data_IF_869797050132
#
_entry.id   IF_869797050132
#
_cell.length_a   1.000
_cell.length_b   1.000
_cell.length_c   1.000
_cell.angle_alpha   90.00
_cell.angle_beta   90.00
_cell.angle_gamma   90.00
#
_symmetry.space_group_name_H-M   'P 1'
#
loop_
_entity.id
_entity.type
_entity.pdbx_description
1 polymer ?
#
# COMPACT_ATOMS: atom_id res chain seq x y z
N UNK A 1 -6.83 2.98 70.85
CA UNK A 1 -5.55 1.77 70.62
C UNK A 1 -5.95 1.46 69.26
N UNK A 2 -4.93 1.27 67.68
CA UNK A 2 -4.66 1.19 66.92
C UNK A 2 -5.43 1.77 65.96
N UNK A 3 -4.85 2.81 64.83
CA UNK A 3 -4.76 3.21 63.64
C UNK A 3 -4.29 2.26 62.79
N UNK A 4 -4.88 2.23 61.44
CA UNK A 4 -3.89 1.50 60.38
C UNK A 4 -4.68 1.30 58.82
N UNK A 5 -4.18 1.81 58.01
CA UNK A 5 -4.66 1.74 56.56
C UNK A 5 -6.20 1.73 55.86
N UNK A 6 -6.19 1.78 54.83
CA UNK A 6 -5.49 2.24 53.56
C UNK A 6 -6.43 3.68 52.94
N UNK A 7 -5.52 4.47 52.57
CA UNK A 7 -6.23 5.29 51.34
C UNK A 7 -5.65 4.50 50.01
N UNK A 8 -6.59 4.50 49.71
CA UNK A 8 -6.57 3.18 48.47
C UNK A 8 -7.69 3.75 47.31
N UNK A 9 -7.99 5.14 47.17
CA UNK A 9 -9.00 5.57 46.26
C UNK A 9 -8.93 6.83 45.42
N UNK A 10 -7.39 7.53 46.14
CA UNK A 10 -7.06 8.29 45.24
C UNK A 10 -5.94 8.29 43.81
N UNK A 11 -5.71 7.20 43.55
CA UNK A 11 -4.85 7.17 42.54
C UNK A 11 -5.56 6.44 41.38
N UNK A 12 -7.19 6.15 41.27
CA UNK A 12 -7.19 5.49 40.24
C UNK A 12 -7.97 6.25 39.42
N UNK A 13 -9.13 7.95 39.58
CA UNK A 13 -9.01 8.46 39.10
C UNK A 13 -8.41 9.53 38.22
N UNK A 14 -6.91 9.28 38.81
CA UNK A 14 -6.66 10.00 37.98
C UNK A 14 -5.51 9.57 36.62
N UNK A 15 -5.44 8.43 36.65
CA UNK A 15 -5.49 7.51 35.11
C UNK A 15 -6.92 7.46 34.20
N UNK A 16 -7.92 8.09 34.67
CA UNK A 16 -8.91 8.39 33.55
C UNK A 16 -8.80 9.81 32.82
N UNK A 17 -8.13 10.73 33.21
CA UNK A 17 -8.04 11.73 32.79
C UNK A 17 -7.08 11.91 31.40
N UNK A 18 -6.12 11.26 31.39
CA UNK A 18 -5.39 10.91 30.23
C UNK A 18 -6.40 10.63 29.04
N UNK A 19 -6.47 12.10 28.23
CA UNK A 19 -7.08 11.73 27.09
C UNK A 19 -5.81 11.09 26.44
N UNK A 20 -6.00 9.79 25.62
CA UNK A 20 -5.39 9.50 24.58
C UNK A 20 -6.05 9.95 23.70
N UNK A 21 -5.89 11.34 23.14
CA UNK A 21 -5.87 11.98 21.84
C UNK A 21 -4.89 10.88 21.48
N UNK A 22 -5.07 10.30 20.35
CA UNK A 22 -3.94 9.70 19.78
C UNK A 22 -3.34 11.11 19.01
N UNK A 23 -2.27 11.34 19.34
CA UNK A 23 -1.12 12.16 18.76
C UNK A 23 -0.55 11.19 17.95
N UNK A 24 -1.53 11.32 16.28
CA UNK A 24 -0.97 10.09 15.21
C UNK A 24 0.51 10.91 15.43
N UNK A 25 1.58 9.51 15.69
CA UNK A 25 2.96 9.61 15.95
C UNK A 25 3.35 10.18 14.75
N UNK A 26 4.46 11.76 15.00
CA UNK A 26 4.70 12.38 13.31
C UNK A 26 5.20 11.28 12.72
N UNK A 27 5.09 11.38 11.75
CA UNK A 27 5.12 10.60 10.32
C UNK A 27 6.54 10.71 10.83
N UNK A 28 7.36 9.19 10.38
CA UNK A 28 8.67 8.91 10.86
C UNK A 28 9.40 10.09 9.91
N UNK A 29 10.11 11.25 10.14
CA UNK A 29 10.79 12.21 9.33
C UNK A 29 10.89 11.49 8.33
N UNK A 30 10.62 11.67 7.15
CA UNK A 30 11.24 11.50 5.64
C UNK A 30 12.54 11.29 5.54
N UNK A 31 12.66 9.72 5.16
CA UNK A 31 14.07 9.02 4.87
C UNK A 31 15.09 10.22 4.05
N UNK A 32 16.16 10.71 4.59
CA UNK A 32 16.74 11.75 3.82
C UNK A 32 16.72 11.15 2.37
N UNK A 33 16.86 12.26 1.21
CA UNK A 33 16.74 11.89 0.18
C UNK A 33 18.03 11.53 -0.83
N UNK A 34 17.81 9.91 -0.99
CA UNK A 34 18.92 9.37 -1.40
C UNK A 34 19.00 9.63 -2.91
N UNK A 35 20.38 10.19 -3.38
CA UNK A 35 20.64 10.82 -4.19
C UNK A 35 20.63 10.17 -5.86
N UNK A 36 19.88 9.66 -6.06
CA UNK A 36 19.47 8.43 -7.16
C UNK A 36 18.48 9.24 -7.93
N UNK A 37 17.83 8.96 -9.46
CA UNK A 37 16.60 9.48 -10.36
C UNK A 37 15.62 8.69 -9.52
N UNK A 38 14.88 9.33 -8.52
CA UNK A 38 13.46 8.63 -7.99
C UNK A 38 12.35 8.61 -8.95
N UNK A 39 11.53 7.05 -8.38
CA UNK A 39 10.24 7.19 -9.39
C UNK A 39 9.45 8.57 -9.14
N UNK A 40 9.17 9.08 -7.59
CA UNK A 40 8.26 9.90 -7.40
C UNK A 40 8.71 11.04 -8.41
N UNK A 41 10.14 11.81 -9.04
CA UNK A 41 10.50 12.56 -9.96
C UNK A 41 9.88 12.46 -11.15
N UNK A 42 10.16 10.99 -11.60
CA UNK A 42 9.50 10.27 -13.02
C UNK A 42 8.09 10.85 -13.30
N UNK A 43 7.36 10.60 -12.00
CA UNK A 43 5.84 10.09 -11.86
C UNK A 43 5.33 11.77 -11.38
N UNK A 44 5.79 12.41 -10.88
CA UNK A 44 5.87 13.78 -10.38
C UNK A 44 3.98 14.51 -10.82
N UNK A 45 3.76 14.30 -12.37
CA UNK A 45 2.53 14.79 -12.85
C UNK A 45 1.30 13.71 -12.53
N UNK A 46 1.70 12.17 -12.56
CA UNK A 46 0.66 11.32 -11.82
C UNK A 46 0.50 11.66 -10.19
N UNK A 47 1.34 11.57 -9.23
CA UNK A 47 0.98 12.34 -8.43
C UNK A 47 0.15 13.56 -8.20
N UNK A 48 0.58 14.70 -8.82
CA UNK A 48 -0.39 16.13 -9.12
C UNK A 48 -1.80 15.97 -9.53
N UNK A 49 -1.77 15.04 -10.42
CA UNK A 49 -3.26 14.55 -10.35
C UNK A 49 -4.13 13.31 -9.50
N UNK A 50 -3.46 12.98 -7.76
CA UNK A 50 -4.11 12.49 -7.31
C UNK A 50 -4.37 10.35 -8.07
N UNK A 51 -3.10 10.35 -8.85
CA UNK A 51 -3.74 9.15 -9.18
C UNK A 51 -2.86 7.88 -9.07
N UNK A 52 -1.68 8.11 -8.04
CA UNK A 52 -1.22 7.69 -7.36
C UNK A 52 -0.39 8.10 -6.32
N UNK A 53 0.48 7.28 -5.49
CA UNK A 53 1.49 7.87 -4.47
C UNK A 53 2.36 6.87 -4.71
N UNK A 54 3.79 7.96 -4.36
CA UNK A 54 4.91 7.34 -4.01
C UNK A 54 5.90 7.65 -3.06
N UNK A 55 6.48 6.49 -2.69
CA UNK A 55 7.22 6.35 -1.42
C UNK A 55 8.48 5.97 -1.67
N UNK A 56 9.30 7.23 -1.84
CA UNK A 56 11.01 6.58 -2.20
C UNK A 56 11.62 6.54 -0.80
N UNK A 57 12.06 4.98 -0.28
CA UNK A 57 12.53 4.69 0.74
C UNK A 57 14.36 4.86 0.22
N UNK A 58 15.49 4.78 0.96
CA UNK A 58 16.97 4.06 0.99
C UNK A 58 17.14 3.02 -0.19
N UNK A 59 16.43 1.74 0.02
CA UNK A 59 16.54 0.78 -0.38
C UNK A 59 15.45 -0.11 -1.46
N UNK A 60 14.17 1.07 -1.72
CA UNK A 60 12.84 0.70 -2.62
C UNK A 60 12.44 2.06 -2.72
N UNK A 61 11.63 1.75 -3.81
CA UNK A 61 10.59 3.30 -4.59
C UNK A 61 9.35 2.33 -4.41
N UNK A 62 8.43 2.66 -3.80
CA UNK A 62 7.19 1.96 -3.95
C UNK A 62 5.62 3.16 -4.09
N UNK A 63 5.36 2.26 -5.56
CA UNK A 63 3.86 3.48 -6.06
C UNK A 63 2.81 2.50 -5.50
N UNK A 64 1.88 3.49 -4.61
CA UNK A 64 0.61 3.03 -4.31
C UNK A 64 -0.26 3.25 -5.05
N UNK A 65 -1.07 2.55 -5.45
CA UNK A 65 -2.22 3.01 -6.66
C UNK A 65 -3.90 2.28 -5.62
N UNK A 66 -4.58 3.31 -5.33
CA UNK A 66 -5.45 2.69 -4.70
C UNK A 66 -6.35 1.54 -5.68
N UNK A 67 -7.83 0.72 -5.29
CA UNK A 67 -8.04 -0.52 -5.93
C UNK A 67 -9.30 -0.04 -6.41
N UNK A 68 -9.94 0.94 -6.05
CA UNK A 68 -11.30 1.33 -6.82
C UNK A 68 -11.21 1.70 -7.34
N UNK A 69 -11.76 2.14 -9.06
CA UNK A 69 -12.21 2.45 -10.35
C UNK A 69 -10.60 1.86 -10.88
N UNK A 70 -9.59 1.31 -10.77
CA UNK A 70 -8.78 0.96 -10.69
C UNK A 70 -8.86 -0.77 -11.22
N UNK A 71 -9.30 -1.82 -11.11
CA UNK A 71 -10.39 -3.16 -11.41
C UNK A 71 -11.38 -3.15 -11.79
N UNK A 72 -11.99 -3.48 -12.95
CA UNK A 72 -13.46 -3.89 -13.16
C UNK A 72 -14.14 -4.30 -11.91
N UNK A 73 -15.41 -3.82 -11.65
CA UNK A 73 -16.18 -4.69 -10.26
C UNK A 73 -15.87 -6.08 -10.14
N UNK A 74 -15.61 -6.47 -8.94
CA UNK A 74 -15.35 -7.89 -8.65
C UNK A 74 -14.37 -8.80 -9.45
N UNK A 75 -13.85 -7.92 -10.24
CA UNK A 75 -12.66 -8.36 -11.38
C UNK A 75 -11.08 -8.40 -10.60
N UNK A 76 -10.28 -8.98 -11.23
CA UNK A 76 -8.74 -8.79 -11.35
C UNK A 76 -8.75 -7.92 -13.16
N UNK A 77 -9.23 -8.20 -13.48
CA UNK A 77 -9.03 -7.10 -15.05
C UNK A 77 -9.01 -5.29 -14.42
N UNK A 78 -7.65 -5.08 -15.01
CA UNK A 78 -7.69 -3.91 -14.76
C UNK A 78 -8.39 -2.40 -16.07
N UNK A 79 -8.91 -1.47 -15.35
CA UNK A 79 -10.05 -0.75 -16.43
C UNK A 79 -9.16 -0.47 -17.45
N UNK A 80 -10.13 0.16 -18.16
CA UNK A 80 -9.24 0.54 -19.88
C UNK A 80 -9.13 1.73 -19.20
N UNK A 81 -9.57 2.82 -18.63
CA UNK A 81 -9.16 4.37 -18.32
C UNK A 81 -7.69 4.27 -17.57
N UNK A 82 -7.11 2.52 -16.85
CA UNK A 82 -6.05 3.12 -16.25
C UNK A 82 -5.05 2.57 -16.73
N UNK A 83 -5.23 1.87 -17.73
CA UNK A 83 -3.84 1.31 -18.77
C UNK A 83 -2.84 2.39 -19.34
N UNK A 84 -3.29 3.62 -19.23
CA UNK A 84 -2.14 4.72 -19.61
C UNK A 84 -1.54 5.06 -18.64
N UNK A 85 -2.06 5.19 -17.35
CA UNK A 85 -1.18 5.16 -16.07
C UNK A 85 -0.19 4.24 -16.04
N UNK A 86 -0.89 2.70 -16.10
CA UNK A 86 -0.26 2.16 -15.66
C UNK A 86 1.49 2.10 -16.87
N UNK A 87 1.25 2.27 -18.57
CA UNK A 87 2.09 2.73 -19.38
C UNK A 87 3.47 3.71 -18.55
N UNK A 88 2.73 5.15 -18.64
CA UNK A 88 3.79 5.82 -17.44
C UNK A 88 4.44 5.22 -15.99
N UNK A 89 4.35 4.41 -16.14
CA UNK A 89 4.44 3.95 -14.84
C UNK A 89 5.62 2.76 -15.13
N UNK A 90 5.37 1.81 -16.40
CA UNK A 90 6.28 1.21 -16.91
C UNK A 90 7.55 2.21 -17.81
N UNK A 91 6.96 2.79 -18.23
CA UNK A 91 8.31 3.59 -18.54
C UNK A 91 9.11 4.29 -17.64
N UNK A 92 8.45 4.65 -16.26
CA UNK A 92 9.16 4.92 -15.38
C UNK A 92 9.81 4.23 -14.71
N UNK A 93 9.61 3.02 -14.49
CA UNK A 93 10.65 1.95 -14.29
C UNK A 93 11.56 1.29 -15.47
N UNK A 94 11.29 1.43 -16.45
CA UNK A 94 12.45 1.29 -17.59
C UNK A 94 13.40 1.58 -17.48
N UNK A 95 13.49 3.12 -17.11
CA UNK A 95 14.55 4.41 -17.08
C UNK A 95 15.79 3.78 -15.58
N UNK A 96 15.13 2.89 -14.53
CA UNK A 96 15.91 2.64 -13.68
C UNK A 96 16.01 0.80 -13.33
N UNK A 97 17.11 0.61 -12.74
CA UNK A 97 17.50 -0.30 -12.60
C UNK A 97 16.62 -1.50 -11.58
N UNK A 98 17.16 -3.11 -11.59
CA UNK A 98 16.30 -3.41 -10.11
C UNK A 98 14.95 -4.41 -10.35
N UNK A 99 14.97 -5.05 -9.44
CA UNK A 99 13.69 -6.16 -9.60
C UNK A 99 12.36 -5.40 -9.13
N UNK A 100 11.22 -5.71 -9.72
CA UNK A 100 9.94 -4.95 -9.91
C UNK A 100 9.37 -6.05 -9.16
N UNK A 101 8.59 -5.67 -7.95
CA UNK A 101 7.64 -6.69 -7.21
C UNK A 101 6.26 -5.69 -7.33
N UNK A 102 5.03 -6.68 -8.01
CA UNK A 102 3.61 -6.27 -8.11
C UNK A 102 2.92 -6.72 -6.50
N UNK A 103 2.10 -6.02 -6.01
CA UNK A 103 1.89 -6.68 -4.61
C UNK A 103 0.28 -6.27 -4.60
N UNK A 104 -0.54 -7.45 -4.76
CA UNK A 104 -1.76 -6.90 -4.37
C UNK A 104 -2.36 -7.00 -2.95
N UNK A 105 -3.61 -6.29 -2.28
CA UNK A 105 -3.72 -6.09 -1.60
C UNK A 105 -5.50 -6.52 -1.47
N UNK A 106 -6.08 -6.73 -0.52
CA UNK A 106 -7.57 -6.58 -0.10
C UNK A 106 -7.77 -6.13 1.22
N UNK A 107 -9.24 -5.68 1.39
CA UNK A 107 -9.73 -5.40 2.68
C UNK A 107 -10.06 -7.01 3.24
N UNK A 108 -10.62 -6.73 4.76
CA UNK A 108 -10.72 -8.28 5.08
C UNK A 108 -12.39 -8.36 4.95
N UNK A 109 -12.42 -7.78 4.10
CA UNK A 109 -14.36 -8.61 3.85
C UNK A 109 -14.20 -9.94 2.89
N UNK A 110 -15.08 -11.03 3.35
CA UNK A 110 -14.70 -12.28 2.66
C UNK A 110 -15.42 -12.21 1.11
N UNK A 111 -14.07 -12.51 0.10
CA UNK A 111 -14.53 -12.71 -1.16
C UNK A 111 -14.82 -13.98 -1.23
N UNK A 112 -16.18 -14.43 -1.85
CA UNK A 112 -16.08 -16.08 -2.39
C UNK A 112 -17.32 -15.67 -3.68
N UNK A 113 -16.45 -16.07 -4.60
CA UNK A 113 -17.08 -16.35 -6.13
C UNK A 113 -16.52 -17.63 -6.92
N UNK A 114 -16.86 -17.88 -7.95
CA UNK A 114 -16.87 -19.18 -9.02
C UNK A 114 -15.46 -18.75 -9.46
N UNK A 115 -15.05 -17.52 -9.55
CA UNK A 115 -13.35 -16.67 -10.22
C UNK A 115 -12.78 -16.93 -8.89
N UNK A 116 -13.03 -16.53 -7.94
CA UNK A 116 -11.69 -16.04 -7.01
C UNK A 116 -12.63 -17.09 -5.39
N UNK A 117 -12.32 -18.24 -5.21
CA UNK A 117 -12.48 -18.59 -3.97
C UNK A 117 -12.01 -17.82 -2.68
N UNK A 118 -11.04 -17.57 -2.75
CA UNK A 118 -10.45 -16.91 -1.33
C UNK A 118 -9.93 -14.96 -2.02
N UNK A 119 -10.08 -14.10 -1.00
CA UNK A 119 -9.18 -12.79 -0.82
C UNK A 119 -7.77 -12.86 -1.78
N UNK A 120 -6.93 -13.81 -1.03
CA UNK A 120 -5.57 -14.35 -1.55
C UNK A 120 -5.71 -14.66 -3.08
N UNK A 121 -6.43 -15.25 -3.42
CA UNK A 121 -6.38 -15.68 -5.08
C UNK A 121 -7.07 -14.50 -5.45
N UNK A 122 -8.02 -13.42 -5.47
CA UNK A 122 -8.07 -12.41 -5.97
C UNK A 122 -7.02 -11.44 -5.78
N UNK A 123 -6.53 -11.13 -4.91
CA UNK A 123 -5.07 -10.07 -4.84
C UNK A 123 -3.74 -10.51 -4.90
N UNK A 124 -4.01 -11.82 -5.68
CA UNK A 124 -2.82 -12.20 -6.53
C UNK A 124 -2.87 -12.30 -8.16
N UNK A 125 -3.84 -12.60 -8.47
CA UNK A 125 -4.45 -12.39 -9.90
C UNK A 125 -4.70 -11.04 -10.56
N UNK A 126 -4.73 -10.29 -9.19
CA UNK A 126 -4.87 -8.50 -9.91
C UNK A 126 -3.43 -8.23 -9.94
N UNK A 127 -2.36 -8.69 -8.70
CA UNK A 127 -1.06 -8.51 -9.13
C UNK A 127 -0.34 -9.10 -10.97
N UNK A 128 -1.32 -10.01 -10.91
CA UNK A 128 -0.81 -10.76 -12.30
C UNK A 128 -1.29 -9.99 -12.83
N UNK A 129 -2.68 -9.29 -13.31
CA UNK A 129 -3.01 -8.50 -14.34
C UNK A 129 -2.17 -7.61 -14.64
N UNK A 130 -1.71 -6.41 -13.47
CA UNK A 130 -0.63 -5.80 -13.37
C UNK A 130 0.35 -6.34 -14.17
N UNK A 131 1.35 -7.54 -13.59
CA UNK A 131 2.69 -8.05 -14.07
C UNK A 131 2.42 -8.03 -15.44
N UNK A 132 1.72 -8.54 -16.35
CA UNK A 132 1.19 -8.77 -17.41
C UNK A 132 1.12 -7.29 -18.34
N UNK A 133 0.43 -5.84 -18.07
CA UNK A 133 0.28 -5.24 -18.74
C UNK A 133 1.89 -4.42 -18.26
N UNK A 134 2.73 -4.71 -17.36
CA UNK A 134 4.10 -4.35 -17.19
C UNK A 134 5.20 -4.85 -18.12
N UNK A 135 4.38 -6.17 -18.58
CA UNK A 135 5.59 -6.79 -19.45
C UNK A 135 5.43 -6.32 -20.96
N UNK A 136 5.17 -5.59 -21.17
CA UNK A 136 4.71 -4.92 -22.43
C UNK A 136 5.95 -3.92 -22.54
N UNK A 137 6.82 -3.26 -21.75
CA UNK A 137 7.63 -2.38 -21.63
C UNK A 137 9.33 -3.00 -21.05
N UNK A 138 8.70 -3.91 -19.80
CA UNK A 138 9.61 -4.52 -18.67
C UNK A 138 9.74 -5.35 -19.21
N UNK A 139 11.71 -6.22 -19.04
CA UNK A 139 12.10 -7.99 -19.31
C UNK A 139 11.24 -8.56 -18.10
N UNK A 140 10.51 -9.61 -18.35
CA UNK A 140 10.12 -10.57 -17.69
C UNK A 140 10.79 -10.69 -16.27
N UNK A 141 11.57 -11.54 -16.28
CA UNK A 141 12.75 -11.69 -15.19
C UNK A 141 13.21 -10.29 -14.19
N UNK A 142 12.42 -9.28 -14.43
CA UNK A 142 12.74 -8.16 -13.24
C UNK A 142 11.15 -8.07 -12.75
N UNK A 143 10.00 -9.08 -13.34
CA UNK A 143 8.83 -8.66 -12.64
C UNK A 143 8.46 -9.71 -11.75
N UNK A 144 7.95 -9.43 -10.43
CA UNK A 144 7.69 -10.67 -9.72
C UNK A 144 5.94 -9.89 -9.74
N UNK A 145 4.84 -10.93 -9.20
CA UNK A 145 3.68 -10.67 -8.79
C UNK A 145 3.36 -11.36 -7.26
N UNK A 146 2.55 -10.59 -6.53
CA UNK A 146 2.46 -11.29 -5.03
C UNK A 146 1.27 -11.05 -4.48
N UNK A 147 0.36 -11.72 -3.90
CA UNK A 147 -0.88 -11.59 -3.40
C UNK A 147 -0.92 -11.89 -2.09
N UNK A 148 -1.46 -11.03 -1.40
CA UNK A 148 -1.40 -10.69 0.14
C UNK A 148 -2.41 -10.35 0.78
N UNK A 149 -3.37 -10.68 0.16
CA UNK A 149 -4.98 -10.66 1.00
C UNK A 149 -4.83 -9.64 1.59
N UNK A 150 -5.58 -9.63 2.81
CA UNK A 150 -6.11 -8.60 3.56
C UNK A 150 -4.37 -8.68 5.25
N UNK A 151 -3.32 -9.23 4.64
CA UNK A 151 -2.19 -9.43 5.93
C UNK A 151 -1.50 -8.00 6.40
N UNK A 152 -1.78 -7.08 5.19
CA UNK A 152 -0.93 -5.86 5.56
C UNK A 152 -1.57 -4.66 5.22
N UNK A 153 -2.64 -4.63 6.07
CA UNK A 153 -3.16 -3.52 6.22
C UNK A 153 -2.80 -2.12 6.28
N UNK A 154 -3.23 -0.77 5.77
CA UNK A 154 -2.59 0.20 5.90
C UNK A 154 -3.55 1.55 6.68
N UNK A 155 -4.88 0.61 6.65
CA UNK A 155 -5.90 1.79 7.06
C UNK A 155 -7.01 0.61 7.99
N UNK A 156 -7.74 1.27 9.02
CA UNK A 156 -8.41 0.20 10.14
C UNK A 156 -9.34 0.05 8.92
N UNK A 157 -10.30 -1.89 8.85
CA UNK A 157 -10.66 -2.11 8.68
C UNK A 157 -12.52 -2.30 8.55
N UNK A 158 -12.39 -1.59 10.26
CA UNK A 158 -13.75 -1.16 10.54
C UNK A 158 -14.55 -0.09 9.60
N UNK A 159 -13.92 0.33 9.27
CA UNK A 159 -14.34 1.78 8.36
C UNK A 159 -14.47 1.25 6.60
N UNK A 160 -15.34 2.14 5.93
CA UNK A 160 -15.51 1.72 4.70
C UNK A 160 -14.06 2.83 3.94
N UNK A 161 -14.19 3.37 4.78
CA UNK A 161 -12.55 4.50 3.82
C UNK A 161 -11.49 3.75 4.11
N UNK A 162 -11.15 3.38 5.36
CA UNK A 162 -10.15 2.40 5.25
C UNK A 162 -10.33 1.04 4.70
N UNK A 163 -11.31 0.65 4.36
CA UNK A 163 -11.10 -0.60 3.67
C UNK A 163 -11.16 -0.16 2.34
N UNK A 164 -11.46 0.85 1.67
CA UNK A 164 -10.92 1.41 0.38
C UNK A 164 -9.58 1.65 0.21
N UNK A 165 -8.92 2.11 1.30
CA UNK A 165 -7.54 1.85 1.23
C UNK A 165 -6.50 1.05 1.70
N UNK A 166 -7.19 0.02 2.42
CA UNK A 166 -6.54 -1.37 2.36
C UNK A 166 -6.51 -2.29 0.51
N UNK A 167 -7.56 -1.74 -0.14
CA UNK A 167 -7.83 -2.11 -1.11
C UNK A 167 -7.05 -1.12 -2.21
N UNK A 168 -5.49 -2.42 -2.62
CA UNK A 168 -4.75 -1.57 -3.11
C UNK A 168 -3.53 -2.29 -4.11
N UNK A 169 -2.73 -1.35 -4.95
CA UNK A 169 -1.82 -2.16 -5.66
C UNK A 169 -0.66 -1.37 -5.18
N UNK A 170 0.82 -2.30 -5.01
CA UNK A 170 1.44 -1.50 -4.68
C UNK A 170 2.17 -2.21 -5.83
N UNK A 171 3.21 -1.35 -6.35
CA UNK A 171 4.28 -1.65 -7.63
C UNK A 171 6.18 -1.17 -6.59
N UNK A 172 7.25 -2.01 -6.09
CA UNK A 172 8.03 -1.95 -5.34
C UNK A 172 9.27 -2.10 -6.78
N UNK A 173 9.81 -1.21 -6.49
CA UNK A 173 11.56 -1.18 -7.49
C UNK A 173 12.28 -1.62 -5.95
N UNK A 174 13.03 -2.44 -5.97
CA UNK A 174 14.47 -2.30 -5.62
C UNK A 174 15.37 -1.45 -5.35
N UNK A 175 15.90 -0.52 -5.04
CA UNK A 175 16.97 0.00 -5.76
C UNK A 175 18.12 -0.46 -4.93
N UNK A 176 18.97 -1.24 -5.98
CA UNK A 176 20.15 -1.32 -5.51
C UNK A 176 21.08 -0.21 -4.58
N UNK A 177 21.57 -0.37 -3.55
CA UNK A 177 22.60 0.77 -2.84
C UNK A 177 23.84 0.34 -3.58
N UNK A 178 24.21 1.69 -4.41
CA UNK A 178 25.62 1.54 -4.80
C UNK A 178 26.89 1.60 -3.97
#
# INVERSE_FOLDING_TARGET
RLSLHARTDATFETLQSMDVRAAALPAPPPPPPAASPRLATLLQQAIARGALQVQDLADRSTVTIAGDGFFEPGSAEVASAVRPLLAEIAAALAQLPGPVTVTGHTDNQPIRSLRFPSNFDLSRERAESVRQLLLATLPGQRLRAEGVADSRPVADNATPAGRARNRRVEITLAVQGN
#
